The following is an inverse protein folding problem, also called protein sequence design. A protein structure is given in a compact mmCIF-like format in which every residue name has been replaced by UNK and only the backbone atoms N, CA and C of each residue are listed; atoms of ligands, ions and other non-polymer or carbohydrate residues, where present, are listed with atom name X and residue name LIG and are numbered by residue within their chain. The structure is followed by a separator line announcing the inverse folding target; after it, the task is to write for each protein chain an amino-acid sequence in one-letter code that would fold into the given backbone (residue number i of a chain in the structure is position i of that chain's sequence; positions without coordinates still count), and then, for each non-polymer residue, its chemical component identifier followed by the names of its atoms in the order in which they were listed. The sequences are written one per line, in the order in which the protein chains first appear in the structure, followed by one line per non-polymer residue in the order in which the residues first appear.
data_IF_801065472760
#
_entry.id   IF_801065472760
#
_cell.length_a   1.000
_cell.length_b   1.000
_cell.length_c   1.000
_cell.angle_alpha   90.00
_cell.angle_beta   90.00
_cell.angle_gamma   90.00
#
_symmetry.space_group_name_H-M   'P 1'
#
loop_
_entity.id
_entity.type
_entity.pdbx_description
1 polymer ?
#
# COMPACT_ATOMS: atom_id res chain seq x y z
N UNK A 1 58.90 17.70 6.25
CA UNK A 1 58.41 17.41 4.85
C UNK A 1 57.73 15.84 5.21
N UNK A 2 55.96 15.75 5.26
CA UNK A 2 55.11 15.12 5.49
C UNK A 2 53.71 15.53 5.39
N UNK A 3 53.22 14.90 3.84
CA UNK A 3 52.57 15.80 3.13
C UNK A 3 50.91 15.14 3.95
N UNK A 4 49.95 16.41 3.73
CA UNK A 4 48.73 15.86 4.60
C UNK A 4 47.47 15.78 2.98
N UNK A 5 47.50 14.52 2.56
CA UNK A 5 46.41 14.10 1.49
C UNK A 5 45.08 14.60 2.10
N UNK A 6 44.31 15.33 1.00
CA UNK A 6 42.85 15.74 0.92
C UNK A 6 42.19 14.64 1.08
N UNK A 7 40.76 14.85 1.74
CA UNK A 7 39.60 14.32 2.07
C UNK A 7 38.72 14.14 0.57
N UNK A 8 38.85 13.12 0.32
CA UNK A 8 37.79 12.05 -0.97
C UNK A 8 36.69 12.50 -0.83
N UNK A 9 36.04 13.97 -1.78
CA UNK A 9 34.89 14.12 -1.87
C UNK A 9 33.75 12.92 -1.94
N UNK A 10 32.50 12.77 -0.57
CA UNK A 10 31.78 11.83 -1.11
C UNK A 10 30.86 11.81 -2.99
N UNK A 11 30.85 11.15 -3.57
CA UNK A 11 30.37 10.90 -4.97
C UNK A 11 28.73 11.35 -4.52
N UNK A 12 27.95 12.05 -5.40
CA UNK A 12 26.63 12.69 -4.85
C UNK A 12 26.04 11.15 -5.86
N UNK A 13 25.57 10.57 -4.80
CA UNK A 13 24.32 9.05 -5.12
C UNK A 13 23.51 9.37 -6.10
N UNK A 14 24.13 8.41 -6.99
CA UNK A 14 22.88 7.63 -8.12
C UNK A 14 21.23 8.45 -7.82
N UNK A 15 20.45 8.64 -8.85
CA UNK A 15 18.85 9.24 -8.54
C UNK A 15 18.48 7.41 -8.47
N UNK A 16 17.78 6.95 -7.30
CA UNK A 16 17.22 5.45 -7.19
C UNK A 16 15.79 5.54 -7.93
N UNK A 17 16.32 4.64 -9.09
CA UNK A 17 15.22 4.06 -9.79
C UNK A 17 14.08 4.15 -9.40
N UNK A 18 13.28 4.79 -9.92
CA UNK A 18 11.50 4.95 -9.24
C UNK A 18 10.83 3.58 -8.91
N UNK A 19 11.05 2.92 -8.25
CA UNK A 19 10.82 1.54 -8.38
C UNK A 19 9.30 1.61 -7.62
N UNK A 20 8.55 0.79 -9.33
CA UNK A 20 7.08 1.03 -8.55
C UNK A 20 7.52 -0.17 -8.14
N UNK A 21 6.14 -0.26 -6.70
CA UNK A 21 6.75 -1.66 -5.76
C UNK A 21 6.08 -2.49 -6.03
N UNK A 22 6.83 -3.78 -6.00
CA UNK A 22 6.71 -4.81 -6.55
C UNK A 22 5.38 -5.20 -6.04
N UNK A 23 4.25 -5.57 -6.86
CA UNK A 23 2.67 -6.03 -6.73
C UNK A 23 3.01 -7.17 -5.77
N UNK A 24 2.68 -7.98 -4.71
CA UNK A 24 3.14 -9.15 -4.07
C UNK A 24 2.35 -10.09 -4.75
N UNK A 25 2.61 -11.70 -5.44
CA UNK A 25 1.21 -12.41 -6.11
C UNK A 25 -0.14 -12.69 -5.14
N UNK A 26 0.44 -12.61 -4.20
CA UNK A 26 -0.33 -13.03 -2.99
C UNK A 26 -2.01 -11.96 -2.62
N UNK A 27 -1.45 -10.68 -2.95
CA UNK A 27 -1.53 -9.45 -2.89
C UNK A 27 -2.91 -9.29 -4.28
N UNK A 28 -2.48 -9.92 -5.22
CA UNK A 28 -3.27 -9.90 -6.51
C UNK A 28 -4.58 -11.22 -6.37
N UNK A 29 -3.93 -12.45 -5.52
CA UNK A 29 -5.13 -13.14 -5.28
C UNK A 29 -6.27 -12.79 -4.67
N UNK A 30 -5.65 -12.02 -3.06
CA UNK A 30 -6.48 -11.40 -2.60
C UNK A 30 -7.87 -10.62 -3.05
N UNK A 31 -6.65 -9.51 -4.23
CA UNK A 31 -7.88 -8.63 -4.50
C UNK A 31 -8.59 -8.46 -5.36
N UNK A 32 -8.75 -9.87 -5.96
CA UNK A 32 -9.94 -10.31 -6.81
C UNK A 32 -10.86 -11.32 -6.90
N UNK A 33 -11.06 -11.64 -5.15
CA UNK A 33 -11.84 -12.25 -4.12
C UNK A 33 -13.45 -11.58 -4.55
N UNK A 34 -14.33 -11.95 -4.93
CA UNK A 34 -15.87 -11.62 -5.43
C UNK A 34 -16.39 -11.62 -4.10
N UNK A 35 -17.43 -10.82 -3.58
CA UNK A 35 -18.47 -11.02 -2.85
C UNK A 35 -18.82 -11.83 -2.71
N UNK A 36 -19.06 -13.25 -3.03
CA UNK A 36 -19.43 -14.55 -2.53
C UNK A 36 -18.35 -15.16 -2.62
N UNK A 37 -16.82 -15.04 -2.25
CA UNK A 37 -15.60 -15.23 -1.76
C UNK A 37 -14.91 -16.26 -3.11
N UNK A 38 -15.32 -16.71 -3.83
CA UNK A 38 -14.30 -16.87 -5.40
C UNK A 38 -13.58 -15.83 -5.91
N UNK A 39 -12.61 -16.81 -6.51
CA UNK A 39 -12.06 -15.98 -7.72
C UNK A 39 -11.99 -17.02 -8.82
N UNK A 40 -11.85 -16.36 -10.08
CA UNK A 40 -11.92 -16.87 -11.32
C UNK A 40 -10.51 -16.79 -11.87
N UNK A 41 -10.32 -18.26 -12.19
CA UNK A 41 -8.88 -18.60 -12.47
C UNK A 41 -8.61 -16.87 -13.98
N UNK A 42 -9.50 -16.73 -15.08
CA UNK A 42 -8.93 -16.63 -16.39
C UNK A 42 -8.72 -15.34 -15.82
N UNK A 43 -9.41 -14.57 -14.88
CA UNK A 43 -9.50 -12.97 -14.98
C UNK A 43 -8.19 -12.82 -13.67
N UNK A 44 -7.63 -13.51 -13.08
CA UNK A 44 -6.50 -14.02 -11.94
C UNK A 44 -5.43 -13.84 -13.10
N UNK A 45 -5.14 -14.77 -14.06
CA UNK A 45 -4.39 -14.96 -15.24
C UNK A 45 -3.61 -13.75 -16.03
N UNK A 46 -4.94 -12.82 -16.23
CA UNK A 46 -4.79 -12.23 -17.12
C UNK A 46 -4.27 -10.79 -16.30
N UNK A 47 -5.05 -10.66 -14.86
CA UNK A 47 -4.69 -9.45 -14.29
C UNK A 47 -3.31 -9.80 -13.90
N UNK A 48 -2.80 -10.80 -13.56
CA UNK A 48 -1.45 -11.19 -12.69
C UNK A 48 -0.79 -10.92 -14.47
N UNK A 49 -0.78 -11.37 -15.42
CA UNK A 49 -0.09 -11.28 -16.74
C UNK A 49 0.31 -9.75 -17.29
N UNK A 50 -1.07 -8.48 -16.64
CA UNK A 50 -1.15 -7.14 -16.93
C UNK A 50 -0.22 -7.13 -15.61
N UNK A 51 0.16 -7.39 -14.71
CA UNK A 51 1.11 -6.76 -13.53
C UNK A 51 2.34 -7.16 -13.79
N UNK A 52 2.84 -8.17 -15.11
CA UNK A 52 4.35 -8.67 -15.54
C UNK A 52 4.65 -9.88 -14.64
N UNK A 53 3.32 -10.30 -14.17
CA UNK A 53 3.45 -12.10 -13.68
C UNK A 53 3.57 -13.42 -14.32
N UNK A 54 4.32 -14.02 -14.16
CA UNK A 54 4.51 -15.07 -14.92
C UNK A 54 3.55 -16.33 -14.53
N UNK A 55 2.53 -16.83 -15.20
CA UNK A 55 2.33 -18.10 -15.61
C UNK A 55 2.09 -19.18 -14.45
N UNK A 56 3.83 -19.36 -14.13
CA UNK A 56 4.68 -19.79 -13.01
C UNK A 56 4.36 -19.11 -11.65
N UNK A 57 4.79 -18.15 -11.60
CA UNK A 57 4.11 -17.63 -9.70
C UNK A 57 3.03 -17.35 -9.41
N UNK A 58 1.77 -17.21 -9.92
CA UNK A 58 0.71 -17.00 -9.85
C UNK A 58 0.38 -18.61 -9.82
N UNK A 59 0.58 -19.73 -10.59
CA UNK A 59 0.34 -21.03 -9.80
C UNK A 59 0.79 -21.87 -9.09
N UNK A 60 2.38 -21.18 -8.40
CA UNK A 60 3.06 -21.54 -6.59
C UNK A 60 2.35 -20.59 -5.51
N UNK A 61 1.86 -19.12 -6.16
CA UNK A 61 1.26 -18.81 -4.91
C UNK A 61 -0.26 -19.40 -4.52
N UNK A 62 -0.99 -19.87 -5.55
CA UNK A 62 -2.35 -20.10 -5.90
C UNK A 62 -2.15 -22.10 -4.84
N UNK A 63 -1.17 -22.69 -5.18
CA UNK A 63 -0.86 -24.09 -4.78
C UNK A 63 -0.42 -23.33 -2.95
N UNK A 64 0.08 -22.43 -2.84
CA UNK A 64 0.61 -22.34 -1.40
C UNK A 64 -0.80 -21.86 -0.54
N UNK A 65 -1.49 -21.32 -1.26
CA UNK A 65 -3.28 -20.75 -0.42
C UNK A 65 -4.02 -21.67 -0.34
N UNK A 66 -3.90 -22.93 -1.38
CA UNK A 66 -4.71 -23.81 -1.07
C UNK A 66 -4.20 -24.93 0.28
N UNK A 67 -2.38 -25.19 0.29
CA UNK A 67 -1.84 -25.94 0.87
C UNK A 67 -2.00 -24.83 2.17
N UNK A 68 -2.32 -23.85 2.59
CA UNK A 68 -2.62 -23.27 3.89
C UNK A 68 -3.91 -22.73 4.31
N UNK A 69 -4.74 -23.31 3.17
CA UNK A 69 -5.92 -23.91 3.61
C UNK A 69 -7.29 -22.53 3.62
N UNK A 70 -6.45 -21.42 2.75
CA UNK A 70 -7.10 -20.39 2.33
C UNK A 70 -8.11 -20.18 1.63
N UNK A 71 -8.10 -21.27 0.47
CA UNK A 71 -8.86 -21.65 -0.41
C UNK A 71 -8.50 -23.12 -1.26
N UNK A 72 -9.87 -24.08 -1.68
CA UNK A 72 -10.13 -25.09 -2.77
C UNK A 72 -10.41 -24.33 -4.00
N UNK A 73 -9.46 -25.19 -4.57
CA UNK A 73 -9.47 -25.29 -5.89
C UNK A 73 -10.11 -26.26 -7.09
N UNK A 74 -11.14 -25.87 -7.77
CA UNK A 74 -12.24 -26.35 -8.14
C UNK A 74 -11.53 -26.02 -9.78
N UNK A 75 -11.16 -27.61 -11.09
CA UNK A 75 -11.02 -27.18 -12.25
C UNK A 75 -9.61 -27.23 -12.20
N UNK A 76 -9.03 -26.64 -13.18
CA UNK A 76 -7.06 -27.06 -13.68
C UNK A 76 -6.85 -25.28 -14.80
N UNK A 77 -6.04 -24.65 -14.34
CA UNK A 77 -5.11 -24.10 -15.30
C UNK A 77 -6.14 -22.48 -14.96
N UNK A 78 -6.13 -21.92 -16.11
CA UNK A 78 -6.99 -20.60 -16.28
C UNK A 78 -8.28 -21.07 -16.15
N UNK A 79 -9.23 -22.25 -16.19
CA UNK A 79 -10.48 -22.18 -16.27
C UNK A 79 -11.18 -22.58 -15.02
N UNK A 80 -9.80 -22.32 -14.01
CA UNK A 80 -10.45 -22.93 -12.30
C UNK A 80 -10.87 -21.87 -11.58
N UNK A 81 -11.33 -22.01 -10.71
CA UNK A 81 -11.82 -21.27 -9.87
C UNK A 81 -11.40 -22.12 -8.72
N UNK A 82 -10.97 -20.60 -7.67
CA UNK A 82 -11.02 -20.41 -6.36
C UNK A 82 -11.83 -20.45 -5.49
N UNK A 83 -12.18 -21.37 -4.51
CA UNK A 83 -13.38 -21.24 -3.66
C UNK A 83 -12.86 -21.22 -2.22
N UNK A 84 -13.95 -20.11 -1.26
CA UNK A 84 -13.38 -20.58 0.14
C UNK A 84 -13.62 -21.47 0.26
N UNK A 85 -12.83 -22.17 1.76
CA UNK A 85 -13.14 -23.47 2.50
C UNK A 85 -14.99 -23.71 2.81
N UNK A 86 -15.30 -24.89 2.55
CA UNK A 86 -16.86 -25.29 2.98
C UNK A 86 -16.54 -25.19 4.73
N UNK A 87 -15.81 -25.43 5.46
CA UNK A 87 -16.09 -25.35 6.84
C UNK A 87 -15.70 -23.93 7.70
N UNK A 88 -16.91 -23.30 8.20
CA UNK A 88 -17.28 -22.22 8.31
C UNK A 88 -16.08 -21.87 9.76
N UNK A 89 -15.27 -22.78 10.62
CA UNK A 89 -14.42 -22.09 11.28
C UNK A 89 -12.76 -21.90 10.66
N UNK A 90 -12.57 -21.87 9.37
CA UNK A 90 -11.73 -22.05 8.69
C UNK A 90 -11.60 -20.56 8.06
N UNK A 91 -13.17 -19.99 7.34
CA UNK A 91 -13.68 -18.86 6.79
C UNK A 91 -13.41 -17.64 8.36
N UNK A 92 -13.70 -18.08 9.48
CA UNK A 92 -13.32 -16.83 10.74
C UNK A 92 -12.21 -17.58 10.69
N UNK A 93 -11.28 -17.81 10.92
CA UNK A 93 -9.36 -17.67 10.75
C UNK A 93 -8.43 -17.16 9.41
N UNK A 94 -9.70 -17.52 8.36
CA UNK A 94 -9.49 -16.78 7.32
C UNK A 94 -10.06 -14.87 7.44
N UNK A 95 -9.87 -14.35 8.68
CA UNK A 95 -10.70 -13.34 8.70
C UNK A 95 -11.02 -12.33 7.77
N UNK A 96 -11.74 -10.88 7.92
CA UNK A 96 -12.14 -10.16 7.29
C UNK A 96 -11.02 -9.04 6.85
N UNK A 97 -9.80 -9.18 7.36
CA UNK A 97 -8.91 -8.66 6.62
C UNK A 97 -7.85 -9.75 5.67
N UNK A 98 -7.80 -8.87 4.41
CA UNK A 98 -6.91 -9.10 3.28
C UNK A 98 -5.41 -8.44 4.03
N UNK A 99 -4.28 -9.18 4.52
CA UNK A 99 -3.44 -8.94 5.02
C UNK A 99 -2.75 -8.24 4.21
N UNK A 100 -2.30 -7.00 4.12
CA UNK A 100 -1.40 -5.93 3.43
C UNK A 100 -2.05 -5.88 2.02
N UNK A 101 -3.66 -5.61 1.52
CA UNK A 101 -3.86 -5.19 0.76
C UNK A 101 -4.78 -3.93 1.43
N UNK A 102 -5.62 -3.90 2.46
CA UNK A 102 -6.41 -2.64 2.69
C UNK A 102 -5.41 -2.13 4.11
N UNK A 103 -5.21 -0.82 3.57
CA UNK A 103 -4.28 -0.56 5.11
C UNK A 103 -5.74 -0.27 5.88
N UNK A 104 -5.10 -0.68 7.48
CA UNK A 104 -6.07 -1.04 8.59
C UNK A 104 -7.19 0.04 8.59
N UNK A 105 -8.23 0.48 8.39
CA UNK A 105 -9.42 1.52 8.43
C UNK A 105 -9.30 2.42 9.05
N UNK A 106 -8.62 2.53 10.50
CA UNK A 106 -8.38 2.79 11.46
C UNK A 106 -6.99 4.03 10.92
N UNK A 107 -6.02 3.70 10.61
CA UNK A 107 -5.13 4.29 9.73
C UNK A 107 -4.97 5.07 8.71
N UNK A 108 -5.98 4.69 7.85
CA UNK A 108 -6.84 5.60 6.69
C UNK A 108 -7.31 6.40 6.99
N UNK A 109 -8.07 6.19 7.54
CA UNK A 109 -9.30 7.10 8.47
C UNK A 109 -8.64 8.50 8.95
N UNK A 110 -7.68 7.99 9.98
CA UNK A 110 -6.60 9.05 10.33
C UNK A 110 -5.70 10.07 9.32
N UNK A 111 -5.13 9.63 8.94
CA UNK A 111 -4.18 10.07 7.39
C UNK A 111 -4.99 11.33 7.13
N UNK A 112 -6.12 10.58 6.75
CA UNK A 112 -7.18 11.63 5.86
C UNK A 112 -7.71 12.99 6.85
N UNK A 113 -7.90 12.29 7.99
CA UNK A 113 -8.75 13.24 8.78
C UNK A 113 -6.84 14.55 8.96
N UNK A 114 -5.85 14.08 9.23
CA UNK A 114 -4.68 14.53 9.17
C UNK A 114 -4.85 15.88 7.94
N UNK A 115 -4.99 15.05 7.02
CA UNK A 115 -5.06 15.92 5.78
C UNK A 115 -5.87 16.67 5.73
N UNK A 116 -6.89 16.74 6.69
CA UNK A 116 -8.31 17.78 6.40
C UNK A 116 -7.84 18.79 7.32
N UNK A 117 -6.52 18.46 8.48
CA UNK A 117 -6.81 20.14 9.29
C UNK A 117 -7.64 19.43 10.72
N UNK A 118 -7.99 17.81 10.80
CA UNK A 118 -9.05 17.80 11.91
C UNK A 118 -8.11 17.15 13.07
N UNK A 119 -6.69 16.87 12.99
CA UNK A 119 -5.99 16.18 13.54
C UNK A 119 -4.98 16.92 14.38
N UNK A 120 -4.95 18.58 14.67
CA UNK A 120 -3.60 19.43 14.92
C UNK A 120 -3.17 18.78 16.05
N UNK A 121 -1.60 18.74 16.15
CA UNK A 121 -1.10 18.62 16.92
C UNK A 121 -0.79 19.29 18.33
N UNK A 122 -0.94 18.69 19.05
CA UNK A 122 -1.64 19.32 20.71
C UNK A 122 -0.30 19.91 21.67
N UNK A 123 1.49 19.53 20.69
CA UNK A 123 2.50 19.65 21.35
C UNK A 123 2.53 18.56 22.34
N UNK A 124 2.06 17.43 22.51
CA UNK A 124 2.49 16.91 23.35
C UNK A 124 3.18 15.39 22.73
N UNK A 125 4.14 14.85 23.31
CA UNK A 125 4.66 13.64 22.70
C UNK A 125 4.44 12.54 23.86
N UNK A 126 4.24 11.74 23.19
CA UNK A 126 3.86 10.16 24.22
C UNK A 126 4.85 9.26 24.54
N UNK A 127 5.50 8.60 25.15
CA UNK A 127 6.50 7.78 25.91
C UNK A 127 6.01 6.80 26.03
N UNK A 128 6.84 5.76 26.25
CA UNK A 128 6.36 4.29 26.00
C UNK A 128 7.91 3.73 26.28
N UNK A 129 8.13 3.08 27.53
CA UNK A 129 9.02 2.35 28.39
C UNK A 129 8.80 1.04 28.65
N UNK A 130 9.51 -0.18 28.32
CA UNK A 130 9.44 -1.32 28.94
C UNK A 130 10.23 -1.99 29.85
N UNK A 131 10.17 -2.55 30.62
CA UNK A 131 11.30 -3.47 31.27
C UNK A 131 11.02 -5.07 31.94
N UNK A 132 10.89 -5.68 30.13
CA UNK A 132 10.02 -6.89 30.42
C UNK A 132 11.48 -7.68 30.72
N UNK A 133 11.29 -8.91 31.84
CA UNK A 133 11.63 -10.34 31.82
C UNK A 133 12.34 -11.08 30.76
N UNK A 134 13.55 -11.22 31.27
CA UNK A 134 14.16 -12.24 29.85
C UNK A 134 13.61 -13.57 29.59
N UNK A 135 13.02 -14.41 30.56
CA UNK A 135 11.42 -15.22 30.20
C UNK A 135 10.38 -14.97 29.87
N UNK A 136 10.27 -13.53 29.14
CA UNK A 136 9.27 -13.40 28.63
C UNK A 136 9.38 -13.03 27.00
N UNK A 137 10.87 -12.83 26.85
CA UNK A 137 11.11 -12.11 25.05
C UNK A 137 9.77 -11.84 24.43
N UNK A 138 9.34 -13.15 24.41
CA UNK A 138 8.14 -13.21 23.13
C UNK A 138 7.10 -12.31 23.50
N UNK A 139 7.32 -11.78 24.60
CA UNK A 139 5.69 -10.53 25.10
C UNK A 139 6.48 -9.10 24.54
N UNK A 140 8.10 -9.02 25.07
CA UNK A 140 8.87 -8.30 24.98
C UNK A 140 8.51 -7.76 23.26
N UNK A 141 9.12 -8.30 22.12
CA UNK A 141 9.39 -8.38 21.25
C UNK A 141 7.97 -8.10 20.17
N UNK A 142 6.76 -9.00 20.53
CA UNK A 142 5.73 -8.66 20.47
C UNK A 142 4.61 -7.11 20.46
N UNK A 143 5.35 -6.44 21.89
CA UNK A 143 5.36 -4.92 22.41
C UNK A 143 5.97 -4.38 21.56
N UNK A 144 7.20 -4.69 21.26
CA UNK A 144 7.82 -3.41 20.45
C UNK A 144 7.43 -3.27 19.28
N UNK A 145 7.26 -4.40 18.66
CA UNK A 145 6.52 -4.98 16.75
C UNK A 145 5.17 -3.82 17.43
N UNK A 146 4.26 -3.81 18.43
CA UNK A 146 2.87 -2.93 18.67
C UNK A 146 3.54 -1.71 18.51
N UNK A 147 4.45 -0.88 19.27
CA UNK A 147 4.52 0.06 19.48
C UNK A 147 5.53 0.78 18.15
N UNK A 148 5.89 -0.01 17.22
CA UNK A 148 7.11 0.75 16.48
C UNK A 148 5.54 0.46 15.10
N UNK A 149 4.88 -0.44 15.20
CA UNK A 149 3.65 -0.67 14.00
C UNK A 149 3.09 1.03 14.40
N UNK A 150 2.56 1.08 15.37
CA UNK A 150 1.92 2.26 15.84
C UNK A 150 2.60 3.65 15.66
N UNK A 151 3.81 3.37 14.94
CA UNK A 151 4.42 4.60 14.95
C UNK A 151 5.03 5.32 15.66
N UNK A 152 5.81 4.26 16.93
CA UNK A 152 6.89 5.23 17.37
C UNK A 152 8.01 4.60 17.49
N UNK A 153 9.13 5.78 17.40
CA UNK A 153 10.01 5.55 17.00
C UNK A 153 10.79 5.06 18.74
N UNK A 154 12.30 4.25 18.19
CA UNK A 154 12.77 4.15 19.24
C UNK A 154 13.79 5.54 19.58
N UNK A 155 14.01 5.68 20.59
CA UNK A 155 14.91 7.06 21.07
C UNK A 155 16.48 6.19 21.94
N UNK A 156 16.39 5.60 22.93
CA UNK A 156 17.23 4.41 23.36
C UNK A 156 16.89 3.61 24.62
N UNK A 157 17.46 2.72 25.35
CA UNK A 157 17.25 1.68 25.93
C UNK A 157 16.09 1.16 26.49
N UNK A 158 15.10 1.19 25.11
CA UNK A 158 13.33 0.79 25.17
C UNK A 158 12.67 1.81 25.57
N UNK A 159 13.34 2.99 25.25
CA UNK A 159 12.12 4.14 25.46
C UNK A 159 11.85 4.44 23.81
N UNK A 160 10.71 4.33 23.43
CA UNK A 160 9.63 4.67 22.31
C UNK A 160 8.84 5.87 22.30
N UNK A 161 8.91 6.70 21.34
CA UNK A 161 8.08 8.18 21.34
C UNK A 161 7.67 8.68 20.11
N UNK A 162 6.27 9.32 20.52
CA UNK A 162 5.32 9.19 19.03
C UNK A 162 4.62 10.71 19.72
N UNK A 163 4.14 11.47 18.24
CA UNK A 163 3.58 12.73 18.96
C UNK A 163 1.42 12.08 18.76
N UNK A 164 1.79 10.92 18.19
CA UNK A 164 -0.23 9.99 18.01
C UNK A 164 -0.70 9.32 19.46
N UNK A 165 -1.93 9.87 19.92
CA UNK A 165 -2.21 9.22 21.27
C UNK A 165 -2.37 7.58 21.52
N UNK A 166 -1.69 6.91 21.03
CA UNK A 166 -1.66 5.56 20.77
C UNK A 166 -1.48 4.38 21.92
N UNK A 167 -1.39 5.48 23.13
CA UNK A 167 -1.71 4.47 24.69
C UNK A 167 -2.27 3.60 25.23
N UNK A 168 -3.60 3.99 24.55
CA UNK A 168 -4.80 2.75 24.74
C UNK A 168 -4.38 1.66 24.16
N UNK A 169 -3.94 1.43 23.09
CA UNK A 169 -3.64 0.34 22.48
C UNK A 169 -2.19 -0.41 22.83
N UNK A 170 -1.58 0.49 23.13
CA UNK A 170 0.25 0.00 23.96
C UNK A 170 -0.26 -0.32 25.33
N UNK A 171 -1.34 -0.07 26.16
CA UNK A 171 -1.85 -0.66 27.32
C UNK A 171 -2.68 -1.80 27.39
N UNK A 172 -4.06 -1.89 26.14
CA UNK A 172 -4.37 -3.39 25.62
C UNK A 172 -3.34 -4.12 25.36
N UNK A 173 -2.64 -4.13 24.03
CA UNK A 173 -1.38 -4.96 23.90
C UNK A 173 -1.13 -5.67 25.10
N UNK A 174 -0.35 -4.84 26.35
CA UNK A 174 0.43 -5.17 27.03
C UNK A 174 -0.36 -6.02 28.46
N UNK A 175 -1.63 -5.86 28.44
CA UNK A 175 -2.73 -6.39 29.31
C UNK A 175 -2.59 -7.73 28.49
N UNK A 176 -2.82 -7.97 27.44
CA UNK A 176 -3.14 -9.24 26.59
C UNK A 176 -1.61 -10.09 27.03
N UNK A 177 -0.09 -9.65 26.39
CA UNK A 177 0.95 -10.28 26.76
C UNK A 177 0.70 -10.29 28.62
N UNK A 178 -0.10 -9.95 29.06
CA UNK A 178 0.46 -10.22 30.58
C UNK A 178 1.69 -9.41 31.12
N UNK A 179 2.11 -8.54 30.44
CA UNK A 179 3.31 -7.59 30.82
C UNK A 179 2.79 -6.35 31.13
N UNK A 180 1.58 -6.06 31.93
CA UNK A 180 1.34 -4.58 31.84
C UNK A 180 2.05 -3.99 32.89
N UNK A 181 3.07 -4.31 34.13
CA UNK A 181 2.88 -3.87 35.40
C UNK A 181 4.92 -3.80 34.90
N UNK A 182 4.94 -4.06 33.39
CA UNK A 182 6.38 -3.87 32.86
C UNK A 182 6.54 -2.49 32.02
N UNK A 183 5.02 -1.95 31.81
CA UNK A 183 4.78 -1.13 30.76
C UNK A 183 4.85 0.33 31.33
N UNK A 184 5.85 1.10 31.09
CA UNK A 184 5.55 2.90 31.92
C UNK A 184 4.73 3.74 30.47
N UNK A 185 3.84 4.50 30.78
CA UNK A 185 3.30 5.27 29.19
C UNK A 185 3.75 6.78 30.13
N UNK A 186 4.35 7.96 29.19
CA UNK A 186 4.67 8.94 29.82
C UNK A 186 4.07 10.32 28.93
N UNK A 187 4.04 11.09 28.95
CA UNK A 187 3.75 12.67 28.48
C UNK A 187 4.38 13.29 28.38
N UNK A 188 5.04 14.12 27.44
CA UNK A 188 5.82 15.13 27.91
C UNK A 188 5.76 16.30 26.96
N UNK A 189 5.64 17.65 26.78
CA UNK A 189 6.08 18.71 25.96
C UNK A 189 7.10 19.42 25.54
N UNK A 190 8.50 19.05 26.35
CA UNK A 190 9.58 18.90 26.39
C UNK A 190 10.55 17.47 25.99
N UNK A 191 10.60 17.35 25.07
CA UNK A 191 11.23 16.12 24.44
C UNK A 191 12.63 16.60 23.79
N UNK A 192 13.58 16.61 24.37
CA UNK A 192 15.60 16.16 24.30
C UNK A 192 15.80 15.11 23.81
N UNK A 193 16.33 15.11 22.81
CA UNK A 193 16.74 14.03 21.87
C UNK A 193 18.16 14.49 21.81
N UNK A 194 19.28 13.78 22.65
CA UNK A 194 21.07 13.94 21.59
C UNK A 194 21.24 15.49 21.85
N UNK A 195 20.55 16.21 22.37
CA UNK A 195 20.59 18.17 22.40
C UNK A 195 19.44 18.26 20.75
N UNK A 196 18.75 18.13 20.09
CA UNK A 196 18.02 18.12 19.74
C UNK A 196 16.57 18.61 20.75
N UNK A 197 16.14 19.10 20.67
CA UNK A 197 14.57 20.01 21.13
C UNK A 197 13.40 20.89 20.54
N UNK A 198 13.44 21.06 18.83
CA UNK A 198 12.89 21.63 17.62
C UNK A 198 12.29 20.26 17.36
N UNK A 199 10.88 20.25 17.31
CA UNK A 199 10.49 19.16 17.11
C UNK A 199 10.65 18.59 15.52
N UNK A 200 10.46 20.03 14.37
CA UNK A 200 10.98 18.95 13.39
C UNK A 200 12.08 18.73 13.32
N UNK A 201 13.30 19.05 13.74
CA UNK A 201 14.29 18.09 13.68
C UNK A 201 14.23 16.74 14.18
N UNK A 202 13.57 16.98 15.78
CA UNK A 202 13.58 15.35 16.43
C UNK A 202 12.41 14.52 15.34
N UNK A 203 11.63 14.79 14.35
CA UNK A 203 10.75 13.77 13.56
C UNK A 203 11.77 13.73 12.85
N UNK A 204 12.72 14.77 11.86
CA UNK A 204 13.62 13.81 10.52
C UNK A 204 14.55 13.46 11.58
N UNK A 205 14.62 13.07 12.71
CA UNK A 205 15.95 12.60 13.34
C UNK A 205 15.57 10.86 13.47
N UNK A 206 14.74 10.68 13.94
CA UNK A 206 13.92 9.70 14.53
C UNK A 206 13.31 9.06 13.64
N UNK A 207 12.26 9.48 12.19
CA UNK A 207 11.31 8.28 10.92
C UNK A 207 12.46 8.47 9.93
N UNK A 208 12.16 7.97 8.88
CA UNK A 208 13.10 7.60 7.92
C UNK A 208 12.15 8.59 6.94
N UNK A 209 11.97 9.86 7.12
CA UNK A 209 10.70 11.11 6.38
C UNK A 209 10.77 10.79 4.75
N UNK A 210 12.53 11.31 4.58
CA UNK A 210 12.75 10.74 2.91
C UNK A 210 12.64 10.12 2.12
N UNK A 211 12.50 8.88 2.93
CA UNK A 211 11.94 7.62 2.59
C UNK A 211 10.54 7.12 2.43
N UNK A 212 9.84 7.79 3.27
CA UNK A 212 8.32 8.15 3.09
C UNK A 212 8.01 8.64 1.98
N UNK A 213 8.48 10.05 2.35
CA UNK A 213 8.77 11.16 1.04
C UNK A 213 8.29 10.60 -0.38
N UNK A 214 9.34 9.29 -0.49
CA UNK A 214 9.80 8.85 -1.78
C UNK A 214 8.62 7.88 -2.15
N UNK A 215 8.16 7.04 -1.25
CA UNK A 215 7.03 6.25 -1.76
C UNK A 215 5.75 6.92 -1.92
N UNK A 216 5.29 8.00 -1.17
CA UNK A 216 4.24 8.75 -1.41
C UNK A 216 4.27 9.44 -2.99
N UNK A 217 5.85 9.73 -3.58
CA UNK A 217 5.71 10.78 -4.95
C UNK A 217 5.67 9.42 -5.63
N UNK A 218 6.20 8.01 -6.05
CA UNK A 218 5.76 7.04 -6.48
C UNK A 218 4.26 6.62 -6.29
N UNK A 219 3.59 6.58 -5.38
CA UNK A 219 2.56 6.25 -5.58
C UNK A 219 1.06 7.83 -5.83
N UNK A 220 2.05 8.87 -5.60
CA UNK A 220 1.46 10.11 -6.87
C UNK A 220 1.17 9.51 -8.10
N UNK A 221 2.49 9.42 -8.64
CA UNK A 221 2.84 9.01 -10.02
C UNK A 221 2.04 8.06 -10.49
N UNK A 222 1.83 7.11 -9.73
CA UNK A 222 1.04 5.84 -10.46
C UNK A 222 -0.22 6.46 -10.53
N UNK A 223 -0.80 7.01 -9.13
CA UNK A 223 -2.21 7.62 -9.22
C UNK A 223 -2.44 8.46 -10.81
N UNK A 224 -1.16 9.55 -11.06
CA UNK A 224 -2.06 10.24 -11.51
C UNK A 224 -1.65 10.00 -13.33
N UNK A 225 -0.75 8.75 -13.32
CA UNK A 225 -0.39 8.26 -14.57
C UNK A 225 -1.89 7.83 -15.46
N UNK A 226 -2.28 8.40 -16.48
CA UNK A 226 -3.54 8.51 -16.79
C UNK A 226 -4.00 7.24 -17.47
N UNK A 227 -5.37 6.76 -17.44
CA UNK A 227 -5.98 6.07 -17.38
C UNK A 227 -5.50 5.81 -18.73
N UNK A 228 -5.60 4.91 -19.82
CA UNK A 228 -5.52 4.95 -21.41
C UNK A 228 -6.66 5.73 -22.01
N UNK A 229 -6.45 6.36 -22.77
CA UNK A 229 -6.81 7.08 -23.83
C UNK A 229 -6.01 6.69 -24.92
N UNK A 230 -6.46 5.86 -25.66
CA UNK A 230 -5.62 5.76 -27.12
C UNK A 230 -5.51 7.41 -27.35
N UNK A 231 -4.55 7.69 -28.11
CA UNK A 231 -4.17 8.62 -28.42
C UNK A 231 -4.94 8.69 -29.40
N UNK A 232 -5.39 9.78 -29.94
CA UNK A 232 -7.03 9.60 -30.82
C UNK A 232 -6.28 10.53 -32.03
N UNK A 233 -4.91 10.61 -32.61
CA UNK A 233 -4.72 10.63 -33.89
C UNK A 233 -5.72 9.90 -34.98
N UNK A 234 -6.72 10.69 -35.02
CA UNK A 234 -7.84 10.62 -36.14
C UNK A 234 -9.37 11.49 -35.46
N UNK A 235 -9.48 12.44 -35.17
CA UNK A 235 -10.16 13.29 -35.57
C UNK A 235 -9.80 14.59 -36.10
N UNK A 236 -9.23 15.26 -36.87
CA UNK A 236 -9.29 16.03 -37.29
C UNK A 236 -8.62 16.22 -39.17
N UNK A 237 -9.78 15.42 -39.81
CA UNK A 237 -9.94 15.00 -41.08
C UNK A 237 -11.40 15.12 -41.53
N UNK A 238 -12.11 16.18 -41.36
CA UNK A 238 -13.53 15.93 -41.95
C UNK A 238 -14.07 16.62 -42.13
N UNK A 239 -13.56 17.67 -43.23
CA UNK A 239 -15.00 19.03 -43.78
C UNK A 239 -13.69 19.16 -45.28
N UNK A 240 -15.10 18.31 -46.36
CA UNK A 240 -14.96 18.41 -48.12
C UNK A 240 -13.62 18.34 -48.86
N UNK A 241 -13.81 17.91 -49.87
CA UNK A 241 -14.67 17.02 -50.27
C UNK A 241 -14.27 16.46 -51.59
N UNK A 242 -14.75 15.59 -52.44
CA UNK A 242 -14.67 15.37 -53.61
C UNK A 242 -13.57 15.17 -54.70
N UNK A 243 -13.75 13.61 -55.12
CA UNK A 243 -12.85 12.76 -56.33
C UNK A 243 -13.08 11.33 -56.48
N UNK A 244 -13.93 11.35 -57.52
CA UNK A 244 -14.16 9.55 -57.98
C UNK A 244 -13.41 8.71 -57.89
N UNK A 245 -13.98 7.48 -58.23
CA UNK A 245 -12.57 6.33 -59.33
C UNK A 245 -12.53 5.17 -58.01
N UNK A 246 -13.58 4.25 -58.52
CA UNK A 246 -13.67 2.63 -59.09
C UNK A 246 -12.79 1.45 -58.00
N UNK A 247 -13.38 0.67 -57.71
CA UNK A 247 -13.12 -1.35 -57.90
C UNK A 247 -11.98 -0.81 -57.46
N UNK A 248 -11.82 -2.31 -56.61
CA UNK A 248 -10.78 -3.34 -56.05
C UNK A 248 -10.90 -4.29 -54.88
N UNK A 249 -11.36 -5.33 -55.51
CA UNK A 249 -11.75 -6.47 -54.82
C UNK A 249 -9.96 -7.38 -53.78
N UNK A 250 -11.06 -8.26 -53.07
CA UNK A 250 -9.81 -9.05 -52.32
C UNK A 250 -9.53 -8.87 -50.78
N UNK A 251 -9.47 -10.11 -49.82
CA UNK A 251 -9.33 -10.77 -49.27
C UNK A 251 -8.54 -10.25 -47.74
N UNK A 252 -9.10 -11.03 -47.08
CA UNK A 252 -8.28 -11.84 -45.92
C UNK A 252 -8.02 -10.56 -44.47
N UNK A 253 -8.88 -11.00 -43.81
CA UNK A 253 -8.50 -10.61 -42.17
C UNK A 253 -7.31 -11.89 -41.44
N UNK A 254 -5.82 -11.10 -41.18
CA UNK A 254 -5.41 -11.20 -40.39
C UNK A 254 -5.57 -10.32 -39.04
N UNK A 255 -6.16 -10.70 -38.11
CA UNK A 255 -6.14 -10.06 -36.67
C UNK A 255 -5.04 -10.28 -36.19
N UNK A 256 -4.31 -9.84 -36.53
CA UNK A 256 -2.68 -9.79 -35.66
C UNK A 256 -3.03 -10.11 -33.92
N UNK A 257 -3.16 -11.02 -33.25
CA UNK A 257 -3.31 -10.89 -31.60
C UNK A 257 -2.74 -10.14 -30.80
N UNK A 258 -3.10 -8.80 -31.17
CA UNK A 258 -1.84 -8.55 -30.04
C UNK A 258 -2.07 -8.61 -28.66
N UNK A 259 -1.28 -8.92 -27.80
CA UNK A 259 -1.49 -9.05 -26.11
C UNK A 259 -2.38 -8.01 -25.52
N UNK A 260 -3.69 -7.85 -25.89
CA UNK A 260 -4.56 -6.44 -25.39
C UNK A 260 -5.00 -7.17 -24.54
N UNK A 261 -5.14 -7.12 -22.94
CA UNK A 261 -6.19 -7.42 -22.10
C UNK A 261 -7.21 -6.55 -22.03
N UNK A 262 -8.33 -7.22 -21.90
CA UNK A 262 -9.80 -6.92 -22.07
C UNK A 262 -9.75 -5.50 -21.10
N UNK A 263 -10.90 -4.90 -21.51
CA UNK A 263 -10.97 -3.44 -20.99
C UNK A 263 -11.21 -3.47 -19.13
N UNK A 264 -11.51 -4.62 -18.83
CA UNK A 264 -12.07 -4.72 -17.56
C UNK A 264 -10.68 -5.50 -16.75
N UNK A 265 -10.22 -6.51 -17.44
CA UNK A 265 -8.75 -7.08 -16.56
C UNK A 265 -7.59 -5.75 -16.44
N UNK A 266 -7.38 -4.65 -17.33
CA UNK A 266 -6.90 -3.48 -17.49
C UNK A 266 -7.33 -2.42 -15.97
N UNK A 267 -8.69 -2.21 -16.20
CA UNK A 267 -9.61 -1.71 -14.42
C UNK A 267 -8.60 -2.46 -13.17
N UNK A 268 -8.74 -3.37 -13.11
CA UNK A 268 -8.56 -4.26 -12.32
C UNK A 268 -6.84 -4.20 -12.26
N UNK A 269 -6.02 -4.62 -13.02
CA UNK A 269 -4.51 -4.76 -12.69
C UNK A 269 -4.69 -2.86 -12.40
N UNK A 270 -5.25 -1.91 -12.85
CA UNK A 270 -4.84 -0.60 -12.09
C UNK A 270 -5.36 -0.54 -11.17
N UNK A 271 -6.36 -1.05 -10.84
CA UNK A 271 -6.63 -1.05 -9.12
C UNK A 271 -6.23 -1.59 -7.60
N UNK A 272 -5.59 -3.37 -8.35
CA UNK A 272 -4.41 -3.53 -7.84
C UNK A 272 -2.83 -2.82 -7.40
N UNK A 273 -2.55 -2.57 -8.53
CA UNK A 273 -1.14 -1.61 -8.47
C UNK A 273 -1.41 -0.92 -7.52
N UNK A 274 -2.37 0.52 -7.75
CA UNK A 274 -2.82 1.52 -6.90
C UNK A 274 -2.88 1.19 -5.08
N UNK A 275 -3.63 0.11 -5.07
CA UNK A 275 -3.69 -0.50 -3.83
C UNK A 275 -2.46 -1.16 -3.30
N UNK A 276 -1.92 -1.48 -4.45
CA UNK A 276 -0.23 -1.78 -3.75
C UNK A 276 0.39 -0.70 -3.43
N UNK A 277 0.63 0.47 -4.18
CA UNK A 277 1.60 1.48 -4.19
C UNK A 277 0.72 2.26 -2.85
N UNK A 278 -0.26 2.31 -2.62
CA UNK A 278 -0.87 2.86 -1.21
C UNK A 278 -0.79 2.35 -0.29
N UNK A 279 -0.46 1.17 -0.17
CA UNK A 279 -0.08 -0.14 0.78
C UNK A 279 1.32 0.20 1.37
N UNK A 280 2.20 -0.13 0.06
CA UNK A 280 4.01 0.30 0.60
C UNK A 280 4.13 1.68 1.43
N UNK A 281 3.39 2.93 0.60
CA UNK A 281 3.63 4.15 1.10
C UNK A 281 2.79 4.41 2.37
N UNK A 282 1.82 3.56 2.38
CA UNK A 282 1.15 3.86 4.20
C UNK A 282 1.56 2.92 5.41
N UNK A 283 2.35 1.84 4.92
CA UNK A 283 2.35 0.40 6.08
C UNK A 283 3.99 1.21 6.70
N UNK A 284 5.02 1.86 6.28
CA UNK A 284 6.23 2.13 6.58
C UNK A 284 5.87 4.02 7.04
N UNK A 285 4.58 4.03 7.25
CA UNK A 285 4.49 5.45 7.75
C UNK A 285 3.80 5.73 8.87
N UNK A 286 4.76 6.60 10.00
CA UNK A 286 4.13 7.10 11.15
C UNK A 286 2.95 8.16 11.44
N UNK A 287 2.52 8.11 10.19
CA UNK A 287 1.36 9.08 10.82
C UNK A 287 1.39 10.51 11.07
N UNK A 288 2.92 11.20 11.35
CA UNK A 288 3.22 12.12 11.85
C UNK A 288 2.52 13.17 11.60
N UNK A 289 1.85 14.15 12.71
CA UNK A 289 1.28 15.43 12.55
C UNK A 289 2.06 16.55 11.14
N UNK A 290 1.11 16.90 10.84
CA UNK A 290 1.66 17.65 9.57
C UNK A 290 2.42 19.14 10.02
N UNK A 291 2.49 19.26 11.39
CA UNK A 291 3.45 20.66 11.65
C UNK A 291 4.39 19.81 12.06
N UNK A 292 4.83 18.89 11.95
CA UNK A 292 6.27 18.12 12.43
C UNK A 292 6.51 17.86 11.39
N UNK A 293 6.13 17.50 10.02
CA UNK A 293 6.49 17.21 8.66
C UNK A 293 7.06 18.44 7.59
N UNK A 294 8.53 18.02 7.01
CA UNK A 294 8.77 19.39 6.02
C UNK A 294 7.49 19.58 5.16
N UNK A 295 7.51 20.89 4.51
CA UNK A 295 6.36 21.47 4.06
C UNK A 295 6.82 21.57 2.21
N UNK A 296 5.95 21.14 1.21
CA UNK A 296 4.89 20.71 1.22
C UNK A 296 5.37 19.47 1.32
N UNK A 297 4.68 18.59 2.35
CA UNK A 297 4.33 16.92 2.42
C UNK A 297 3.88 16.57 1.19
N UNK A 298 4.91 15.27 0.82
CA UNK A 298 4.01 15.06 -0.03
C UNK A 298 2.91 13.96 -0.32
N UNK A 299 2.41 13.31 0.99
CA UNK A 299 1.94 12.21 1.85
C UNK A 299 0.28 12.74 1.20
N UNK A 300 0.19 13.97 1.61
CA UNK A 300 -1.33 14.35 1.25
C UNK A 300 -1.89 14.32 0.10
N UNK A 301 -1.15 14.96 -0.85
CA UNK A 301 -1.13 15.20 -2.37
C UNK A 301 -1.27 14.01 -2.94
N UNK A 302 -0.37 12.66 -2.59
CA UNK A 302 -0.21 11.64 -2.89
C UNK A 302 -1.75 10.55 -2.78
N UNK A 303 -2.07 11.00 -1.39
CA UNK A 303 -3.50 10.26 -0.90
C UNK A 303 -4.57 11.06 -1.89
N UNK A 304 -4.75 12.49 -1.91
CA UNK A 304 -5.69 13.06 -2.88
C UNK A 304 -6.05 12.52 -4.50
N UNK A 305 -4.58 12.34 -4.74
CA UNK A 305 -4.30 11.98 -5.89
C UNK A 305 -5.04 10.52 -5.68
N UNK A 306 -4.50 9.35 -5.03
CA UNK A 306 -5.29 7.56 -5.14
C UNK A 306 -6.59 7.47 -4.76
N UNK A 307 -6.99 8.37 -4.33
CA UNK A 307 -8.40 8.58 -4.01
C UNK A 307 -9.29 8.86 -4.79
N UNK A 308 -8.85 9.97 -5.84
CA UNK A 308 -8.98 10.64 -7.59
C UNK A 308 -9.72 9.27 -8.28
N UNK A 309 -7.79 8.64 -8.15
CA UNK A 309 -8.12 7.68 -9.15
C UNK A 309 -9.07 6.43 -9.06
N UNK A 310 -8.78 6.05 -7.17
CA UNK A 310 -10.02 5.10 -7.20
C UNK A 310 -11.17 5.45 -7.90
N UNK A 311 -12.05 6.23 -7.45
CA UNK A 311 -12.90 7.11 -7.70
C UNK A 311 -13.50 6.74 -9.63
N UNK A 312 -12.88 6.65 -10.31
CA UNK A 312 -12.50 6.71 -11.36
C UNK A 312 -12.49 5.20 -11.84
N UNK A 313 -11.49 4.44 -11.42
CA UNK A 313 -11.26 2.83 -11.41
C UNK A 313 -12.75 2.25 -10.82
N UNK A 314 -13.27 2.95 -9.99
CA UNK A 314 -14.44 2.46 -9.05
C UNK A 314 -15.61 2.41 -10.36
N UNK A 315 -15.87 4.21 -10.91
CA UNK A 315 -16.79 3.90 -11.95
C UNK A 315 -17.07 3.48 -13.32
N UNK A 316 -15.52 2.99 -13.22
CA UNK A 316 -15.36 2.25 -14.91
C UNK A 316 -15.37 0.25 -14.30
N UNK A 317 -15.42 0.06 -13.06
CA UNK A 317 -15.61 -1.43 -12.86
C UNK A 317 -16.53 -2.20 -13.46
N UNK A 318 -17.16 -3.47 -13.86
CA UNK A 318 -17.63 -4.33 -13.69
C UNK A 318 -18.78 -4.50 -12.79
N UNK A 319 -20.29 -4.71 -13.39
CA UNK A 319 -20.79 -4.70 -11.95
C UNK A 319 -20.36 -6.53 -11.24
N UNK A 320 -20.63 -6.57 -9.98
CA UNK A 320 -19.73 -7.69 -9.29
C UNK A 320 -19.34 -7.77 -9.71
N UNK A 321 -18.08 -6.59 -9.77
CA UNK A 321 -16.87 -6.97 -9.46
C UNK A 321 -16.41 -7.27 -8.13
N UNK A 322 -14.68 -7.78 -7.80
CA UNK A 322 -14.04 -7.94 -6.96
C UNK A 322 -14.32 -7.02 -5.71
N UNK A 323 -14.69 -7.28 -4.50
CA UNK A 323 -14.90 -6.83 -3.01
C UNK A 323 -13.83 -5.81 -2.92
N UNK A 324 -12.39 -5.63 -3.79
CA UNK A 324 -11.56 -4.52 -3.48
C UNK A 324 -12.33 -3.32 -3.47
N UNK A 325 -12.82 -3.34 -4.79
CA UNK A 325 -13.90 -1.88 -4.68
C UNK A 325 -14.58 -1.02 -3.48
N UNK A 326 -15.08 -1.98 -3.02
CA UNK A 326 -15.99 -1.55 -1.38
C UNK A 326 -14.98 -1.60 -0.48
N UNK A 327 -14.07 -2.06 -0.04
CA UNK A 327 -13.40 -2.12 0.97
C UNK A 327 -12.53 -1.07 1.13
N UNK A 328 -11.74 -0.61 -0.19
CA UNK A 328 -11.42 0.65 -0.46
C UNK A 328 -12.34 1.64 0.11
N UNK A 329 -13.43 1.72 -1.19
CA UNK A 329 -14.00 2.67 -0.89
C UNK A 329 -14.64 3.23 0.64
N UNK A 330 -15.12 2.19 1.59
CA UNK A 330 -15.69 2.39 2.83
C UNK A 330 -13.58 3.16 3.70
N UNK A 331 -12.74 2.43 3.65
CA UNK A 331 -11.36 3.20 3.94
C UNK A 331 -11.51 4.83 3.40
N UNK A 332 -11.77 4.79 2.16
CA UNK A 332 -10.82 6.15 1.53
C UNK A 332 -12.71 7.51 1.90
N UNK A 333 -13.42 6.54 2.27
CA UNK A 333 -14.49 7.68 2.67
C UNK A 333 -14.56 8.74 3.17
#
# INVERSE_FOLDING_TARGET
MSGTRPADAADPAEPADLAVPQVPTRMVVHALVREDGTVDGAELYEVAALLGMTDQQVRLCVKRLVAEGRFVLEGRGRRSVLRPPVDPGAAAAAGPDLPGLVPEVGFVRHAYRQDRGLEPWDGVWHAFAFAVPESSRAARDALRDTVTGLGAAPVQGGLYVTPNAIGPYVRARAAELGVAGALSCLSTRDLAVGGTTDPVALAARLWPLAEIAGRYEALRTLAEARTGRPTGEAAAGARAGEGAGSSGDGSSGVGSSGVGGSGAGKVLARAVALAAALSDAMVPDPLLPPELLPQPWPGAVAREAAARAWDELRATAPAGGPRLFRLYGEALG
#
